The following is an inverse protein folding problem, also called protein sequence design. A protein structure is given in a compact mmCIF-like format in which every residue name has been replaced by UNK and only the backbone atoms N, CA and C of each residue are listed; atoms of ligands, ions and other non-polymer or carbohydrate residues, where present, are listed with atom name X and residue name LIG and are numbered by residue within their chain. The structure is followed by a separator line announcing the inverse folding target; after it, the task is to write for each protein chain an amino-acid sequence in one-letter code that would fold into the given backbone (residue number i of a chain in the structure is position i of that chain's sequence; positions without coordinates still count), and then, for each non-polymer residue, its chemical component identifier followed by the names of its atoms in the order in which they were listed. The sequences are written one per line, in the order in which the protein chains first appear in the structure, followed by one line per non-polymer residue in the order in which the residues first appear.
data_IF_982982768808
#
_entry.id   IF_982982768808
#
_cell.length_a   1.000
_cell.length_b   1.000
_cell.length_c   1.000
_cell.angle_alpha   90.00
_cell.angle_beta   90.00
_cell.angle_gamma   90.00
#
_symmetry.space_group_name_H-M   'P 1'
#
loop_
_entity.id
_entity.type
_entity.pdbx_description
1 polymer ?
#
# COMPACT_ATOMS: atom_id res chain seq x y z
N UNK A 1 15.66 -6.36 -11.70
CA UNK A 1 14.25 -6.48 -12.28
C UNK A 1 13.43 -6.37 -11.05
N UNK A 2 12.34 -5.47 -10.63
CA UNK A 2 11.60 -4.93 -9.96
C UNK A 2 10.40 -5.82 -9.75
N UNK A 3 9.94 -5.33 -8.68
CA UNK A 3 8.31 -5.88 -8.42
C UNK A 3 7.19 -5.23 -9.96
N UNK A 4 6.53 -5.90 -10.18
CA UNK A 4 5.81 -5.84 -11.25
C UNK A 4 4.50 -4.77 -10.75
N UNK A 5 3.77 -4.04 -11.41
CA UNK A 5 2.74 -3.34 -11.27
C UNK A 5 1.84 -4.15 -10.33
N UNK A 6 1.23 -5.28 -11.18
CA UNK A 6 0.41 -6.43 -11.50
C UNK A 6 0.32 -6.86 -9.33
N UNK A 7 1.81 -7.11 -9.37
CA UNK A 7 2.39 -7.72 -7.98
C UNK A 7 2.30 -6.57 -6.72
N UNK A 8 2.15 -5.85 -6.92
CA UNK A 8 2.37 -4.10 -6.45
C UNK A 8 0.32 -3.83 -5.92
N UNK A 9 -0.46 -3.93 -6.97
CA UNK A 9 -1.37 -4.37 -6.94
C UNK A 9 -2.09 -5.05 -5.89
N UNK A 10 -1.55 -6.27 -6.02
CA UNK A 10 -1.82 -7.31 -5.42
C UNK A 10 -1.67 -7.02 -4.01
N UNK A 11 -0.26 -7.22 -3.52
CA UNK A 11 0.30 -6.47 -2.22
C UNK A 11 -0.94 -5.47 -1.37
N UNK A 12 -0.85 -4.39 -2.04
CA UNK A 12 -1.89 -3.33 -1.82
C UNK A 12 -3.14 -4.09 -1.46
N UNK A 13 -3.83 -4.98 -2.04
CA UNK A 13 -5.31 -5.21 -2.13
C UNK A 13 -5.14 -6.38 -0.83
N UNK A 14 -3.81 -6.82 -0.33
CA UNK A 14 -4.23 -7.83 0.64
C UNK A 14 -3.62 -6.62 1.92
N UNK A 15 -2.97 -5.87 1.89
CA UNK A 15 -2.75 -4.78 2.95
C UNK A 15 -4.09 -3.93 3.10
N UNK A 16 -4.80 -3.30 2.22
CA UNK A 16 -6.38 -3.16 2.17
C UNK A 16 -6.91 -3.74 3.45
N UNK A 17 -7.12 -5.28 3.05
CA UNK A 17 -7.98 -6.48 3.62
C UNK A 17 -7.13 -6.65 4.86
N UNK A 18 -6.39 -6.67 5.25
CA UNK A 18 -5.56 -6.65 6.67
C UNK A 18 -6.44 -5.43 7.35
N UNK A 19 -5.84 -4.11 6.81
CA UNK A 19 -6.04 -3.24 7.87
C UNK A 19 -7.65 -2.69 7.88
N UNK A 20 -8.46 -3.35 7.04
CA UNK A 20 -9.66 -3.71 7.56
C UNK A 20 -10.07 -4.47 8.71
N UNK A 21 -9.56 -5.44 8.80
CA UNK A 21 -9.31 -6.74 9.62
C UNK A 21 -9.02 -6.43 10.99
N UNK A 22 -8.06 -5.51 10.89
CA UNK A 22 -7.50 -4.97 12.46
C UNK A 22 -7.91 -3.51 13.21
N UNK A 23 -8.91 -2.75 12.07
CA UNK A 23 -9.90 -1.36 12.16
C UNK A 23 -8.81 -0.69 12.32
N UNK A 24 -7.52 -0.51 11.37
CA UNK A 24 -6.88 0.84 11.20
C UNK A 24 -6.72 0.74 9.51
N UNK A 25 -7.09 1.93 9.38
CA UNK A 25 -6.97 2.56 8.48
C UNK A 25 -5.33 3.21 7.90
N UNK A 26 -5.30 2.65 6.51
CA UNK A 26 -3.56 2.91 6.61
C UNK A 26 -3.34 3.48 4.83
N UNK A 27 -2.14 4.09 4.72
CA UNK A 27 -1.14 4.67 3.86
C UNK A 27 -0.27 3.43 3.32
N UNK A 28 -1.10 2.54 2.30
CA UNK A 28 0.13 1.90 1.85
C UNK A 28 0.96 2.04 0.40
N UNK A 29 2.49 2.42 0.25
CA UNK A 29 3.83 2.11 -0.40
C UNK A 29 4.14 1.25 -0.51
N UNK A 30 4.10 0.81 -1.89
CA UNK A 30 4.76 -0.63 -2.01
C UNK A 30 6.25 0.43 -3.53
N UNK A 31 7.30 -0.04 -2.50
CA UNK A 31 8.68 0.30 -3.77
C UNK A 31 9.36 -0.69 -4.55
N UNK A 32 9.89 -0.39 -5.45
CA UNK A 32 10.87 -1.88 -5.83
C UNK A 32 12.19 -1.38 -4.99
N UNK A 33 12.89 -2.92 -5.18
CA UNK A 33 14.05 -2.95 -4.78
C UNK A 33 15.51 -1.28 -4.70
N UNK A 34 14.92 -1.00 -5.73
CA UNK A 34 15.84 0.54 -6.16
C UNK A 34 15.16 1.82 -4.95
N UNK A 35 14.21 1.27 -4.42
CA UNK A 35 13.49 2.74 -3.74
C UNK A 35 12.55 3.25 -4.54
N UNK A 36 12.32 2.67 -5.71
CA UNK A 36 11.39 3.86 -6.34
C UNK A 36 10.16 3.44 -6.63
N UNK A 37 9.35 4.12 -6.20
CA UNK A 37 7.64 4.02 -5.77
C UNK A 37 7.06 3.85 -7.03
N UNK A 38 6.54 2.20 -7.12
CA UNK A 38 5.81 1.57 -7.81
C UNK A 38 4.20 1.69 -7.55
N UNK A 39 3.21 1.88 -6.37
CA UNK A 39 2.17 2.30 -6.16
C UNK A 39 1.58 2.94 -4.77
N UNK A 40 0.43 3.99 -4.95
CA UNK A 40 0.45 4.69 -3.36
C UNK A 40 -0.67 4.54 -3.83
N UNK A 41 -1.72 3.75 -2.31
CA UNK A 41 -2.69 4.33 -2.06
C UNK A 41 -3.35 4.91 -0.43
N UNK A 42 -4.17 5.71 -0.24
CA UNK A 42 -4.43 6.04 0.80
C UNK A 42 -5.92 5.57 1.31
N UNK A 43 -6.07 4.96 2.49
CA UNK A 43 -7.59 4.33 2.37
C UNK A 43 -8.42 5.48 3.01
N UNK A 44 -9.41 5.62 2.51
CA UNK A 44 -10.77 6.89 2.64
C UNK A 44 -10.44 7.07 4.39
N UNK A 45 -10.86 7.69 5.30
CA UNK A 45 -10.76 8.38 7.07
C UNK A 45 -9.20 7.50 7.30
N UNK A 46 -8.19 7.61 6.51
CA UNK A 46 -6.84 7.21 7.22
C UNK A 46 -6.12 8.80 7.57
N UNK A 47 -5.38 8.64 8.26
CA UNK A 47 -4.26 9.54 9.08
C UNK A 47 -3.75 10.53 8.29
N UNK A 48 -3.64 11.43 8.06
CA UNK A 48 -3.51 12.35 7.28
C UNK A 48 -1.62 12.45 7.78
N UNK A 49 -1.37 12.09 8.54
CA UNK A 49 0.32 12.02 9.20
C UNK A 49 1.08 10.82 9.24
N UNK A 50 0.25 10.25 8.02
CA UNK A 50 1.15 8.85 8.24
C UNK A 50 1.40 8.62 6.29
N UNK A 51 1.28 9.92 5.48
CA UNK A 51 1.55 9.68 4.13
C UNK A 51 2.56 10.29 3.65
#
# INVERSE_FOLDING_TARGET
MGITLEQAEAAVKAAKAKAFEINTLMNISVVDAGANLVAFVRMDGAWLGSA
#
